data_IF_495591639293
#
_entry.id   IF_495591639293
#
_cell.length_a   1.000
_cell.length_b   1.000
_cell.length_c   1.000
_cell.angle_alpha   90.00
_cell.angle_beta   90.00
_cell.angle_gamma   90.00
#
_symmetry.space_group_name_H-M   'P 1'
#
loop_
_entity.id
_entity.type
_entity.pdbx_description
1 polymer ?
#
# COMPACT_ATOMS: atom_id res chain seq x y z
N UNK A 1 -1.33 12.39 19.04
CA UNK A 1 -1.89 12.49 18.17
C UNK A 1 -0.86 13.28 16.82
N UNK A 2 -0.15 12.56 16.03
CA UNK A 2 1.05 12.34 14.71
C UNK A 2 2.15 13.20 15.81
N UNK A 3 2.01 14.26 15.75
CA UNK A 3 3.26 14.67 16.82
C UNK A 3 4.15 14.13 17.84
N UNK A 4 3.25 13.19 18.59
CA UNK A 4 4.15 12.68 19.71
C UNK A 4 4.61 11.37 19.31
N UNK A 5 4.82 10.52 17.76
CA UNK A 5 4.97 9.66 17.09
C UNK A 5 6.29 10.50 16.53
N UNK A 6 5.91 11.49 15.59
CA UNK A 6 7.02 11.99 15.10
C UNK A 6 8.68 12.53 16.10
N UNK A 7 7.74 12.95 17.50
CA UNK A 7 8.99 13.26 18.10
C UNK A 7 9.39 11.91 19.03
N UNK A 8 9.04 10.97 18.42
CA UNK A 8 10.11 9.52 19.00
C UNK A 8 11.00 9.08 18.25
N UNK A 9 11.29 10.03 17.14
CA UNK A 9 12.01 9.81 16.04
C UNK A 9 13.53 10.17 16.45
N UNK A 10 14.33 9.40 16.09
CA UNK A 10 15.81 10.09 17.12
C UNK A 10 16.36 11.27 16.28
N UNK A 11 16.78 12.01 16.80
CA UNK A 11 17.25 13.43 16.40
C UNK A 11 18.31 13.44 16.60
N UNK A 12 19.24 13.08 15.09
CA UNK A 12 20.43 12.63 14.37
C UNK A 12 21.58 14.31 15.04
N UNK A 13 20.98 15.55 14.92
CA UNK A 13 21.29 16.91 14.96
C UNK A 13 22.39 16.86 16.49
N UNK A 14 23.10 17.49 16.64
CA UNK A 14 24.06 17.81 17.86
C UNK A 14 23.13 18.83 18.65
N UNK A 15 23.05 18.32 19.98
CA UNK A 15 22.01 19.19 20.92
C UNK A 15 22.39 20.56 21.00
N UNK A 16 23.54 21.51 20.73
CA UNK A 16 23.70 22.88 20.35
C UNK A 16 22.59 23.15 18.83
N UNK A 17 22.63 22.26 18.60
CA UNK A 17 22.15 22.71 17.28
C UNK A 17 20.25 22.39 17.23
N UNK A 18 20.03 21.92 17.97
CA UNK A 18 18.50 21.68 18.06
C UNK A 18 17.53 22.87 18.67
N UNK A 19 17.57 24.21 18.08
CA UNK A 19 16.65 25.52 18.15
C UNK A 19 15.28 25.07 17.85
N UNK A 20 14.84 24.23 16.81
CA UNK A 20 13.38 23.73 16.47
C UNK A 20 13.42 21.94 16.77
N UNK A 21 12.28 21.80 17.80
CA UNK A 21 12.10 20.36 18.08
C UNK A 21 11.99 20.12 16.71
N UNK A 22 12.13 18.48 16.68
CA UNK A 22 12.22 18.18 15.47
C UNK A 22 10.69 17.59 15.10
N UNK A 23 10.01 17.18 15.97
CA UNK A 23 8.82 16.58 15.77
C UNK A 23 7.54 18.24 15.11
N UNK A 24 7.77 19.03 15.91
CA UNK A 24 7.44 20.35 14.65
C UNK A 24 7.77 20.70 13.74
N UNK A 25 9.29 20.88 13.50
CA UNK A 25 9.52 20.42 11.95
C UNK A 25 9.00 19.36 10.77
N UNK A 26 8.95 18.36 11.47
CA UNK A 26 8.04 16.52 10.22
C UNK A 26 6.60 17.30 10.46
N UNK A 27 5.76 17.89 11.56
CA UNK A 27 4.62 17.99 11.01
C UNK A 27 3.89 18.97 10.39
N UNK A 28 4.88 20.17 10.33
CA UNK A 28 4.36 21.61 9.55
C UNK A 28 5.07 20.85 8.49
N UNK A 29 6.13 20.40 7.96
CA UNK A 29 6.74 19.92 6.99
C UNK A 29 5.70 19.23 5.94
N UNK A 30 4.94 18.03 6.92
CA UNK A 30 3.17 17.10 5.97
C UNK A 30 2.42 18.12 5.98
N UNK A 31 2.01 19.70 6.99
CA UNK A 31 0.89 20.26 6.62
C UNK A 31 0.94 20.77 4.97
N UNK A 32 2.19 21.27 4.99
CA UNK A 32 2.91 22.00 4.14
C UNK A 32 2.21 21.03 2.87
N UNK A 33 3.24 20.47 2.66
CA UNK A 33 3.32 19.23 1.88
C UNK A 33 1.68 18.93 1.04
N UNK A 34 0.94 18.33 2.15
CA UNK A 34 -0.40 18.18 2.16
C UNK A 34 -1.59 19.46 1.57
N UNK A 35 -1.20 20.60 1.73
CA UNK A 35 -1.42 21.92 1.15
C UNK A 35 -0.79 22.30 -0.19
N UNK A 36 -0.11 21.45 -0.75
CA UNK A 36 0.53 21.18 -2.22
C UNK A 36 2.06 21.85 -1.95
N UNK A 37 2.74 21.98 -1.25
CA UNK A 37 3.90 22.17 -1.31
C UNK A 37 5.08 20.95 -1.92
N UNK A 38 5.58 21.26 -2.56
CA UNK A 38 6.69 20.21 -3.77
C UNK A 38 8.42 20.71 -3.26
N UNK A 39 8.69 22.03 -2.56
CA UNK A 39 9.92 21.84 -2.91
C UNK A 39 10.09 22.96 -0.69
N UNK A 40 11.61 22.51 -0.71
CA UNK A 40 11.95 22.80 0.77
C UNK A 40 11.18 24.40 0.76
N UNK A 41 11.69 25.03 -0.30
CA UNK A 41 11.14 26.76 -0.31
C UNK A 41 9.50 27.07 -0.24
N UNK A 42 8.41 26.25 -0.83
CA UNK A 42 7.40 26.01 -0.58
C UNK A 42 6.90 25.89 0.52
N UNK A 43 7.43 24.69 1.58
CA UNK A 43 7.47 24.16 3.31
C UNK A 43 8.12 25.39 3.90
N UNK A 44 8.72 26.40 3.77
CA UNK A 44 9.45 27.65 4.70
C UNK A 44 8.22 28.54 4.10
N UNK A 45 7.75 28.64 2.97
CA UNK A 45 6.78 29.84 2.63
C UNK A 45 4.93 29.45 3.10
N UNK A 46 5.20 27.94 3.48
CA UNK A 46 3.71 27.55 4.05
C UNK A 46 4.14 28.28 5.66
N UNK A 47 4.86 27.67 6.01
CA UNK A 47 5.49 27.77 7.45
C UNK A 47 5.15 29.67 7.87
N UNK A 48 5.83 29.98 7.02
CA UNK A 48 5.90 31.89 7.28
C UNK A 48 4.70 32.33 7.07
N UNK A 49 3.90 31.88 6.40
CA UNK A 49 2.25 32.26 5.91
C UNK A 49 1.22 32.03 7.28
N UNK A 50 1.57 30.61 7.54
CA UNK A 50 0.68 29.66 8.60
C UNK A 50 1.51 30.09 10.53
N UNK A 51 2.24 31.47 10.33
CA UNK A 51 3.32 31.18 11.80
C UNK A 51 1.96 31.28 12.87
N UNK A 52 1.50 32.81 12.76
CA UNK A 52 0.58 32.50 14.15
C UNK A 52 -0.27 31.76 14.24
N UNK A 53 -1.10 31.40 13.37
CA UNK A 53 -1.71 30.49 13.71
C UNK A 53 -0.99 28.93 14.45
N UNK A 54 0.43 28.53 13.64
CA UNK A 54 0.32 27.73 14.19
C UNK A 54 1.74 27.50 15.45
N UNK A 55 2.13 28.92 15.89
CA UNK A 55 2.73 29.28 16.95
C UNK A 55 1.84 29.29 18.04
N UNK A 56 0.05 30.03 17.87
CA UNK A 56 -0.88 29.87 18.77
C UNK A 56 -1.54 28.24 19.19
N UNK A 57 -1.62 27.74 17.72
CA UNK A 57 -2.58 26.17 18.42
C UNK A 57 -0.85 25.72 18.79
N UNK A 58 0.07 25.36 18.94
CA UNK A 58 1.37 24.19 19.22
C UNK A 58 1.70 25.24 20.42
N UNK A 59 1.42 26.24 21.15
CA UNK A 59 2.56 27.17 21.87
C UNK A 59 4.08 26.95 21.81
N UNK A 60 4.14 27.92 20.48
CA UNK A 60 5.48 27.22 19.38
C UNK A 60 6.58 28.85 20.46
N UNK A 61 7.69 28.21 20.55
CA UNK A 61 8.24 29.71 21.49
C UNK A 61 10.03 29.81 20.84
N UNK A 62 9.28 29.55 19.20
CA UNK A 62 10.36 29.89 18.03
C UNK A 62 10.41 31.36 17.79
N UNK A 63 11.86 31.59 18.29
CA UNK A 63 12.30 33.55 18.36
C UNK A 63 12.34 33.87 17.01
N UNK A 64 12.64 32.98 15.64
CA UNK A 64 12.49 32.78 14.35
C UNK A 64 12.38 31.66 13.79
N UNK A 65 11.59 31.81 12.78
CA UNK A 65 11.43 30.67 11.41
C UNK A 65 12.49 30.37 11.09
N UNK A 66 12.23 28.81 10.89
CA UNK A 66 13.37 27.91 10.30
C UNK A 66 13.25 28.21 8.53
N UNK A 67 14.89 28.61 8.57
CA UNK A 67 15.27 29.06 7.54
C UNK A 67 14.98 27.23 6.17
N UNK A 68 14.85 27.87 4.84
CA UNK A 68 14.99 26.98 4.16
C UNK A 68 15.89 25.94 4.10
N UNK A 69 17.17 26.13 4.09
CA UNK A 69 18.15 25.08 4.41
C UNK A 69 18.32 24.61 5.55
N UNK A 70 17.77 24.99 6.72
CA UNK A 70 17.91 24.29 8.15
C UNK A 70 16.37 23.41 7.57
N UNK A 71 15.16 23.70 7.06
CA UNK A 71 14.24 22.57 6.64
C UNK A 71 14.80 21.46 5.99
N UNK A 72 15.71 22.08 4.89
CA UNK A 72 16.18 20.66 3.89
C UNK A 72 16.95 19.38 4.60
N UNK A 73 18.35 20.57 5.83
CA UNK A 73 19.33 19.65 6.38
C UNK A 73 18.60 18.98 7.21
N UNK A 74 17.58 19.16 7.91
CA UNK A 74 16.57 18.71 8.82
C UNK A 74 16.26 17.25 8.19
N UNK A 75 15.09 17.65 6.77
CA UNK A 75 14.96 16.52 6.20
C UNK A 75 15.89 15.11 5.85
N UNK A 76 16.66 15.70 5.11
CA UNK A 76 17.57 15.07 4.51
C UNK A 76 18.96 13.90 5.47
N UNK A 77 18.46 14.63 6.49
CA UNK A 77 19.90 13.92 7.74
C UNK A 77 18.47 12.74 8.04
N UNK A 78 17.27 12.97 7.81
CA UNK A 78 16.47 11.51 8.41
C UNK A 78 16.71 10.09 8.19
N UNK A 79 16.38 9.12 9.01
CA UNK A 79 16.61 7.93 8.96
C UNK A 79 15.42 7.32 8.11
N UNK A 80 15.60 6.88 6.47
CA UNK A 80 14.11 6.75 5.80
C UNK A 80 13.60 5.62 6.52
N UNK A 81 14.33 4.57 7.48
CA UNK A 81 13.39 3.54 8.24
C UNK A 81 12.87 3.88 9.63
N UNK A 82 13.58 4.68 10.26
CA UNK A 82 12.87 5.47 11.93
C UNK A 82 11.75 6.20 11.27
N UNK A 83 11.66 7.35 9.78
CA UNK A 83 10.43 7.51 9.59
C UNK A 83 9.14 6.61 8.96
N UNK A 84 9.52 5.27 8.32
CA UNK A 84 8.90 4.35 7.93
C UNK A 84 7.77 3.57 8.99
N UNK A 85 9.09 3.41 10.40
CA UNK A 85 8.56 2.78 11.54
C UNK A 85 7.47 3.91 12.45
N UNK A 86 7.50 4.84 12.59
CA UNK A 86 7.41 5.70 12.55
C UNK A 86 5.90 6.15 12.43
N UNK A 87 5.23 6.09 10.95
CA UNK A 87 4.45 6.31 10.34
C UNK A 87 3.43 4.69 10.11
N UNK A 88 4.36 3.54 10.46
CA UNK A 88 4.01 2.39 10.52
C UNK A 88 2.94 2.44 11.71
N UNK A 89 3.48 2.69 13.14
CA UNK A 89 3.18 2.82 14.35
C UNK A 89 1.79 3.86 14.24
N UNK A 90 2.14 4.98 14.06
CA UNK A 90 0.69 5.76 13.70
C UNK A 90 -0.45 5.36 12.68
N UNK A 91 -0.01 4.65 11.91
CA UNK A 91 -1.14 4.18 10.61
C UNK A 91 -2.03 2.70 11.55
N UNK A 92 -1.26 2.06 12.24
CA UNK A 92 -1.65 0.91 12.95
C UNK A 92 -2.68 1.80 14.21
N UNK A 93 -2.12 2.18 15.16
CA UNK A 93 -3.20 3.11 15.45
C UNK A 93 -4.07 3.74 15.34
N UNK A 94 -4.19 4.27 14.12
CA UNK A 94 -5.39 4.95 13.64
C UNK A 94 -6.36 4.07 12.69
N UNK A 95 -6.05 2.79 12.33
CA UNK A 95 -6.76 1.87 11.71
C UNK A 95 -7.58 1.15 12.83
N UNK A 96 -7.16 1.04 14.29
CA UNK A 96 -7.96 0.17 15.50
C UNK A 96 -7.99 -0.91 14.96
N UNK A 97 -6.85 -2.04 13.93
CA UNK A 97 -6.79 -2.97 13.89
C UNK A 97 -6.62 -3.74 15.45
N UNK A 98 -6.60 -3.06 16.12
CA UNK A 98 -6.53 -3.60 17.76
C UNK A 98 -8.18 -3.59 18.38
N UNK A 99 -8.78 -5.37 17.65
CA UNK A 99 -10.17 -5.45 18.73
C UNK A 99 -11.37 -5.06 17.82
N UNK A 100 -12.10 -6.32 17.56
CA UNK A 100 -13.61 -6.05 17.36
C UNK A 100 -14.31 -5.64 16.18
N UNK A 101 -13.81 -5.69 14.87
CA UNK A 101 -14.26 -5.68 13.72
C UNK A 101 -15.08 -6.89 13.34
N UNK A 102 -16.41 -6.28 13.18
CA UNK A 102 -17.03 -7.72 12.53
C UNK A 102 -17.38 -7.66 11.09
N UNK A 103 -15.87 -8.24 10.34
CA UNK A 103 -15.83 -8.73 9.17
C UNK A 103 -14.27 -8.92 8.74
N UNK A 104 -14.41 -9.66 7.35
CA UNK A 104 -13.20 -10.12 6.36
C UNK A 104 -12.25 -8.33 6.39
N UNK A 105 -11.25 -8.47 6.91
CA UNK A 105 -10.38 -7.33 6.99
C UNK A 105 -9.63 -7.59 5.48
N UNK A 106 -9.56 -6.40 5.02
CA UNK A 106 -9.23 -6.09 3.11
C UNK A 106 -7.72 -5.51 2.84
N UNK A 107 -6.90 -5.90 2.63
CA UNK A 107 -5.33 -5.38 2.57
C UNK A 107 -5.03 -5.26 0.91
N UNK A 108 -5.08 -4.34 0.31
CA UNK A 108 -4.71 -4.44 -0.97
C UNK A 108 -3.61 -3.88 -1.07
N UNK A 109 -2.46 -4.58 -1.61
CA UNK A 109 -0.98 -4.57 -2.16
C UNK A 109 -0.55 -4.37 -3.59
N UNK A 110 0.30 -3.25 -3.48
CA UNK A 110 0.56 -2.50 -4.79
C UNK A 110 1.85 -1.77 -4.94
N UNK A 111 2.88 -2.20 -5.81
CA UNK A 111 4.00 -1.38 -5.96
C UNK A 111 3.77 -0.56 -7.01
N UNK A 112 4.39 0.86 -6.38
CA UNK A 112 4.43 2.26 -7.21
C UNK A 112 5.94 2.61 -7.18
N UNK A 113 5.91 3.29 -8.56
CA UNK A 113 7.44 3.68 -8.89
C UNK A 113 6.96 5.10 -8.63
N UNK A 114 7.98 5.78 -7.74
CA UNK A 114 8.08 7.50 -7.43
C UNK A 114 8.25 8.16 -8.46
N UNK A 115 8.15 8.86 -9.60
CA UNK A 115 8.23 9.35 -11.01
C UNK A 115 9.08 10.73 -10.16
N UNK A 116 10.19 10.85 -10.92
CA UNK A 116 11.11 12.04 -10.91
C UNK A 116 12.35 11.55 -9.45
N UNK A 117 12.12 10.50 -9.24
CA UNK A 117 13.65 10.10 -7.78
C UNK A 117 14.45 9.49 -8.56
N UNK A 118 14.51 9.37 -9.67
CA UNK A 118 15.45 8.35 -10.74
C UNK A 118 16.99 9.84 -10.84
N UNK A 119 18.28 9.54 -10.89
CA UNK A 119 19.38 10.04 -10.58
C UNK A 119 20.09 9.45 -12.03
N UNK A 120 20.09 9.93 -13.31
CA UNK A 120 20.86 9.42 -14.28
C UNK A 120 22.45 10.15 -14.02
N UNK A 121 22.61 10.60 -13.34
CA UNK A 121 24.41 11.44 -12.83
C UNK A 121 24.71 10.12 -12.25
N UNK A 122 24.09 9.69 -11.54
CA UNK A 122 24.64 8.10 -10.69
C UNK A 122 24.09 7.07 -10.75
N UNK A 123 23.30 6.96 -12.28
CA UNK A 123 22.89 5.95 -12.38
C UNK A 123 21.53 5.33 -11.49
N UNK A 124 21.28 5.56 -10.60
CA UNK A 124 19.74 5.29 -9.62
C UNK A 124 18.83 5.03 -10.68
N UNK A 125 18.09 3.98 -10.59
CA UNK A 125 16.94 3.99 -10.72
C UNK A 125 15.79 4.49 -10.22
N UNK A 126 14.42 4.49 -10.36
CA UNK A 126 13.36 5.25 -10.26
C UNK A 126 12.98 4.41 -8.53
N UNK A 127 12.95 5.27 -7.32
CA UNK A 127 12.58 4.51 -6.42
C UNK A 127 11.06 3.40 -6.27
N UNK A 128 11.18 2.48 -6.18
CA UNK A 128 9.77 1.53 -5.98
C UNK A 128 9.02 1.49 -5.09
N UNK A 129 7.68 1.83 -4.22
CA UNK A 129 7.58 2.11 -3.03
C UNK A 129 6.63 0.65 -3.20
N UNK A 130 6.47 -0.52 -2.06
CA UNK A 130 5.83 -1.86 -2.02
C UNK A 130 4.73 -1.36 -0.64
N UNK A 131 3.23 -0.80 -1.23
CA UNK A 131 2.68 -0.39 0.18
C UNK A 131 1.32 -1.36 0.50
N UNK A 132 0.88 -1.57 1.44
CA UNK A 132 -0.19 -2.11 1.77
C UNK A 132 -1.64 -1.43 2.50
N UNK A 133 -2.61 -1.07 1.44
CA UNK A 133 -3.38 -0.26 1.59
C UNK A 133 -4.72 -0.95 2.38
N UNK A 134 -5.23 -0.04 3.57
CA UNK A 134 -6.39 -1.12 4.37
C UNK A 134 -7.33 -0.35 3.23
N UNK A 135 -8.25 -1.33 2.89
CA UNK A 135 -9.57 -0.68 2.00
C UNK A 135 -10.56 -0.26 2.82
N UNK A 136 -10.97 0.03 3.78
CA UNK A 136 -11.80 0.09 4.53
C UNK A 136 -11.88 1.53 5.36
N UNK A 137 -10.39 1.73 5.73
CA UNK A 137 -10.14 2.98 6.31
C UNK A 137 -9.58 3.91 5.34
N UNK A 138 -9.14 4.00 3.89
CA UNK A 138 -8.07 4.45 3.27
C UNK A 138 -6.39 4.41 3.59
N UNK A 139 -6.44 3.52 4.75
CA UNK A 139 -4.75 3.54 5.41
C UNK A 139 -4.42 2.69 5.10
N UNK A 140 -2.49 3.36 4.94
CA UNK A 140 -1.16 2.54 4.66
C UNK A 140 -0.65 1.72 6.05
N UNK A 141 -1.09 0.78 6.56
CA UNK A 141 -0.68 0.37 7.78
C UNK A 141 0.81 -0.03 7.34
N UNK A 142 1.77 -0.49 6.42
CA UNK A 142 2.85 -0.79 6.18
C UNK A 142 3.27 -0.02 4.56
N UNK A 143 4.31 0.24 4.46
CA UNK A 143 5.27 0.62 3.57
C UNK A 143 6.29 0.07 2.96
N UNK A 144 7.43 -0.51 1.95
CA UNK A 144 8.52 -0.56 1.84
C UNK A 144 9.31 -0.41 0.42
N UNK A 145 10.47 -0.34 0.69
CA UNK A 145 11.54 0.20 -0.36
C UNK A 145 11.20 -1.06 -1.36
N UNK A 146 11.31 -1.23 -2.75
CA UNK A 146 11.24 -2.54 -3.33
C UNK A 146 12.81 -1.86 -3.79
N UNK A 147 13.88 -2.60 -3.20
CA UNK A 147 15.81 -2.74 -3.47
C UNK A 147 15.94 -2.79 -4.67
N UNK A 148 17.03 -2.77 -5.33
CA UNK A 148 17.11 -1.96 -6.57
C UNK A 148 17.99 -3.63 -7.23
N UNK A 149 17.83 -4.74 -6.42
CA UNK A 149 18.16 -5.87 -7.39
C UNK A 149 17.35 -6.94 -6.82
N UNK A 150 16.48 -6.61 -6.10
CA UNK A 150 15.04 -7.37 -5.54
C UNK A 150 13.37 -7.01 -6.66
N UNK A 151 12.44 -7.74 -6.60
CA UNK A 151 11.22 -7.58 -7.63
C UNK A 151 10.37 -7.81 -6.29
N UNK A 152 9.20 -7.22 -7.08
CA UNK A 152 8.09 -6.97 -6.27
C UNK A 152 7.69 -8.22 -5.61
N UNK A 153 7.98 -9.47 -5.97
CA UNK A 153 6.76 -10.63 -5.82
C UNK A 153 7.80 -11.33 -4.33
N UNK A 154 9.24 -10.98 -4.06
CA UNK A 154 9.71 -11.03 -2.49
C UNK A 154 9.42 -10.67 -1.75
N UNK A 155 9.06 -8.86 -1.91
CA UNK A 155 8.52 -7.90 -0.66
C UNK A 155 7.57 -7.86 -0.55
N UNK A 156 6.47 -8.61 -1.73
CA UNK A 156 5.14 -8.65 -1.42
C UNK A 156 4.67 -9.83 -0.68
N UNK A 157 5.67 -10.76 -0.61
CA UNK A 157 5.72 -11.93 0.29
C UNK A 157 5.83 -11.85 1.88
N UNK A 158 7.06 -11.07 1.88
CA UNK A 158 7.78 -10.55 2.97
C UNK A 158 6.48 -9.84 4.10
N UNK A 159 6.16 -8.41 3.20
CA UNK A 159 5.30 -7.44 3.81
C UNK A 159 3.98 -8.56 4.86
N UNK A 160 3.60 -9.26 3.79
CA UNK A 160 2.54 -9.95 4.00
C UNK A 160 2.70 -11.22 5.77
N UNK A 161 3.97 -11.79 5.47
CA UNK A 161 4.46 -12.78 6.49
C UNK A 161 5.20 -11.63 7.71
N UNK A 162 5.59 -10.24 7.65
CA UNK A 162 5.85 -9.31 8.51
C UNK A 162 4.81 -8.62 8.91
N UNK A 163 3.88 -8.38 8.57
CA UNK A 163 2.55 -7.76 8.72
C UNK A 163 1.62 -8.24 10.56
N UNK A 164 2.10 -9.65 10.40
CA UNK A 164 1.85 -9.74 12.21
C UNK A 164 0.30 -9.87 11.86
N UNK A 165 -0.41 -9.92 10.96
CA UNK A 165 -2.09 -10.45 10.91
C UNK A 165 -2.72 -11.38 10.21
N UNK A 166 -3.60 -11.93 11.22
CA UNK A 166 -4.34 -13.46 10.86
C UNK A 166 -5.93 -12.86 10.37
N UNK A 167 -6.32 -13.97 9.81
CA UNK A 167 -7.50 -13.65 9.27
C UNK A 167 -7.89 -13.00 8.39
N UNK A 168 -6.67 -12.20 7.62
CA UNK A 168 -6.95 -11.09 6.85
C UNK A 168 -6.79 -11.28 5.17
N UNK A 169 -7.95 -10.70 4.56
CA UNK A 169 -7.97 -11.22 2.68
C UNK A 169 -6.72 -10.08 1.91
N UNK A 170 -5.60 -10.78 1.50
CA UNK A 170 -4.76 -10.00 1.26
C UNK A 170 -5.19 -10.15 -0.78
N UNK A 171 -5.10 -8.97 -1.31
CA UNK A 171 -5.43 -8.81 -2.96
C UNK A 171 -4.07 -8.48 -3.13
N UNK A 172 -3.72 -9.13 -4.72
CA UNK A 172 -2.63 -8.36 -5.45
C UNK A 172 -2.74 -8.47 -6.79
N UNK A 173 -2.09 -8.07 -7.73
CA UNK A 173 -2.00 -7.68 -8.86
C UNK A 173 -1.96 -8.91 -9.45
N UNK A 174 -1.77 -9.05 -10.29
CA UNK A 174 -1.72 -10.60 -11.36
C UNK A 174 -0.19 -10.89 -11.58
N UNK A 175 0.94 -10.04 -11.60
CA UNK A 175 2.35 -10.63 -11.56
C UNK A 175 2.80 -11.46 -9.82
N UNK A 176 2.02 -10.69 -9.16
CA UNK A 176 2.11 -11.80 -7.77
C UNK A 176 1.10 -13.25 -7.66
N UNK A 177 0.64 -13.63 -8.96
CA UNK A 177 -0.08 -14.52 -9.06
C UNK A 177 1.39 -15.94 -9.00
N UNK A 178 1.70 -16.07 -8.04
CA UNK A 178 2.89 -17.41 -7.86
C UNK A 178 2.18 -17.98 -6.28
N UNK A 179 2.88 -19.08 -6.61
CA UNK A 179 2.98 -20.00 -5.77
C UNK A 179 3.72 -20.23 -4.46
N UNK A 180 4.42 -19.29 -4.42
CA UNK A 180 4.97 -19.05 -3.18
C UNK A 180 4.33 -17.83 -2.70
N UNK A 181 3.66 -17.02 -3.38
CA UNK A 181 2.61 -15.78 -2.76
C UNK A 181 1.26 -16.44 -1.98
N UNK A 182 1.23 -18.11 -2.86
CA UNK A 182 -0.28 -18.50 -2.31
C UNK A 182 -0.09 -19.43 -1.15
N UNK A 183 1.26 -19.98 -1.11
CA UNK A 183 1.90 -20.55 0.19
C UNK A 183 2.22 -19.68 1.24
N UNK A 184 2.47 -18.56 1.00
CA UNK A 184 2.76 -17.39 2.07
C UNK A 184 1.39 -16.81 3.13
N UNK A 185 0.31 -17.01 2.12
CA UNK A 185 -0.57 -16.76 2.59
C UNK A 185 -1.41 -17.76 3.73
N UNK A 186 -1.37 -19.14 3.29
CA UNK A 186 -1.35 -19.86 4.18
C UNK A 186 -0.84 -20.47 5.00
N UNK A 187 0.68 -20.42 5.09
CA UNK A 187 1.68 -20.08 6.06
C UNK A 187 1.09 -18.93 6.99
N UNK A 188 0.89 -18.45 6.89
CA UNK A 188 0.50 -17.02 7.96
C UNK A 188 -0.85 -16.99 8.40
N UNK A 189 -2.15 -17.94 8.33
CA UNK A 189 -3.25 -18.13 8.47
C UNK A 189 -4.13 -16.89 7.91
N UNK A 190 -3.50 -16.38 6.72
CA UNK A 190 -4.23 -15.29 5.64
C UNK A 190 -5.25 -16.08 4.75
N UNK A 191 -5.89 -15.12 3.79
CA UNK A 191 -6.66 -15.40 2.71
C UNK A 191 -6.13 -14.15 1.66
N UNK A 192 -6.42 -14.73 0.50
CA UNK A 192 -5.27 -13.90 -1.06
C UNK A 192 -6.43 -14.00 -1.79
N UNK A 193 -6.65 -13.18 -2.87
CA UNK A 193 -7.46 -12.91 -3.71
C UNK A 193 -6.21 -12.24 -4.98
N UNK A 194 -6.00 -13.15 -6.00
CA UNK A 194 -4.98 -12.69 -6.54
C UNK A 194 -5.83 -12.62 -8.66
N UNK A 195 -5.25 -11.23 -8.98
CA UNK A 195 -5.62 -11.16 -10.08
C UNK A 195 -4.80 -12.59 -11.50
N UNK A 196 -5.67 -13.38 -12.35
CA UNK A 196 -5.07 -14.55 -13.18
C UNK A 196 -5.17 -14.09 -14.58
N UNK A 197 -4.16 -13.83 -14.86
CA UNK A 197 -3.35 -13.36 -16.27
C UNK A 197 -3.30 -14.21 -17.15
N UNK A 198 -2.25 -13.31 -18.05
CA UNK A 198 -1.82 -14.40 -19.35
C UNK A 198 -0.05 -15.24 -18.95
N UNK A 199 0.36 -14.53 -17.70
CA UNK A 199 1.58 -15.06 -17.12
C UNK A 199 1.34 -16.40 -16.55
N UNK A 200 -0.69 -16.70 -16.49
CA UNK A 200 -0.25 -17.76 -16.20
C UNK A 200 -1.55 -18.92 -16.75
N UNK A 201 -0.97 -19.12 -17.87
CA UNK A 201 -1.95 -19.23 -19.61
C UNK A 201 -2.46 -20.73 -18.84
N UNK A 202 -2.05 -21.21 -18.12
CA UNK A 202 -2.90 -22.84 -18.11
C UNK A 202 -4.61 -22.61 -16.86
N UNK A 203 -3.88 -21.71 -15.79
CA UNK A 203 -4.51 -21.16 -14.91
C UNK A 203 -5.98 -20.50 -15.67
N UNK A 204 -5.42 -19.51 -16.29
CA UNK A 204 -6.33 -18.63 -17.27
C UNK A 204 -7.37 -19.55 -17.93
N UNK A 205 -6.91 -20.46 -18.81
CA UNK A 205 -7.54 -20.87 -19.44
C UNK A 205 -8.58 -21.99 -18.08
N UNK A 206 -8.13 -22.99 -17.63
CA UNK A 206 -8.98 -23.85 -16.26
C UNK A 206 -10.17 -22.32 -16.17
N UNK A 207 -9.85 -21.48 -15.43
CA UNK A 207 -11.06 -20.28 -14.92
C UNK A 207 -11.74 -20.22 -15.89
N UNK A 208 -10.93 -20.06 -17.52
CA UNK A 208 -12.34 -19.72 -18.50
C UNK A 208 -13.17 -20.47 -18.68
N UNK A 209 -12.86 -22.07 -18.72
CA UNK A 209 -13.61 -23.46 -18.73
C UNK A 209 -14.52 -23.51 -17.38
N UNK A 210 -14.01 -23.35 -16.33
CA UNK A 210 -14.60 -23.21 -15.26
C UNK A 210 -16.13 -21.94 -15.62
N UNK A 211 -16.00 -21.14 -15.87
CA UNK A 211 -17.00 -20.02 -16.36
C UNK A 211 -17.96 -20.01 -17.12
N UNK A 212 -17.38 -20.42 -18.36
CA UNK A 212 -18.30 -20.96 -19.37
C UNK A 212 -19.17 -22.62 -19.23
N UNK A 213 -18.50 -23.06 -18.67
CA UNK A 213 -19.31 -24.47 -18.53
C UNK A 213 -19.89 -25.04 -16.95
N UNK A 214 -19.75 -24.20 -15.69
CA UNK A 214 -20.07 -24.31 -14.61
C UNK A 214 -20.95 -22.25 -14.10
N UNK A 215 -22.37 -23.06 -13.48
CA UNK A 215 -22.83 -21.75 -12.54
C UNK A 215 -22.39 -21.46 -11.67
N UNK A 216 -21.73 -19.89 -11.50
CA UNK A 216 -21.62 -19.66 -10.06
C UNK A 216 -22.59 -19.91 -9.02
N UNK A 217 -21.52 -20.62 -7.66
CA UNK A 217 -22.27 -20.83 -6.15
C UNK A 217 -22.74 -19.82 -5.81
N UNK A 218 -22.04 -18.32 -6.16
CA UNK A 218 -22.91 -17.04 -6.32
C UNK A 218 -22.98 -16.12 -6.86
N UNK A 219 -23.31 -14.70 -7.08
CA UNK A 219 -23.14 -13.52 -8.05
C UNK A 219 -23.48 -12.47 -7.66
N UNK A 220 -23.14 -11.75 -7.33
CA UNK A 220 -22.70 -10.31 -7.24
C UNK A 220 -22.93 -9.58 -8.82
N UNK A 221 -23.64 -8.38 -8.98
CA UNK A 221 -24.04 -7.28 -9.84
C UNK A 221 -23.69 -5.53 -9.03
N UNK A 222 -22.59 -5.41 -9.13
CA UNK A 222 -22.45 -3.92 -9.08
C UNK A 222 -23.96 -2.90 -10.07
N UNK A 223 -24.37 -1.72 -9.70
CA UNK A 223 -24.77 -0.98 -10.48
C UNK A 223 -24.17 -0.17 -11.08
N UNK A 224 -24.81 -0.20 -12.44
CA UNK A 224 -23.92 1.01 -13.53
C UNK A 224 -23.66 2.25 -12.96
N UNK A 225 -22.49 2.94 -12.64
CA UNK A 225 -22.01 3.80 -12.05
C UNK A 225 -21.52 4.61 -13.17
N UNK A 226 -22.11 6.09 -13.18
CA UNK A 226 -20.94 7.15 -14.54
C UNK A 226 -20.22 7.37 -13.79
N UNK A 227 -19.10 7.73 -13.93
CA UNK A 227 -17.97 8.83 -12.86
C UNK A 227 -17.51 9.63 -15.05
N UNK A 228 -17.61 10.69 -14.24
CA UNK A 228 -16.70 11.82 -15.49
C UNK A 228 -17.26 11.06 -16.88
N UNK A 229 -16.23 10.00 -17.21
CA UNK A 229 -16.42 10.06 -19.02
C UNK A 229 -16.38 8.29 -19.15
N UNK A 230 -16.35 7.85 -17.74
CA UNK A 230 -16.61 6.08 -17.96
C UNK A 230 -17.60 5.20 -17.35
N UNK A 231 -18.43 4.84 -17.83
CA UNK A 231 -19.71 3.90 -17.31
C UNK A 231 -19.44 2.53 -16.99
N UNK A 232 -19.26 2.09 -15.99
CA UNK A 232 -18.72 1.11 -15.35
C UNK A 232 -19.57 0.04 -14.76
N UNK A 233 -20.23 -1.09 -15.32
CA UNK A 233 -20.44 -2.41 -14.59
C UNK A 233 -19.62 -3.31 -14.18
N UNK A 234 -19.53 -4.20 -12.85
CA UNK A 234 -18.95 -5.04 -12.43
C UNK A 234 -20.07 -6.43 -11.88
N UNK A 235 -19.59 -7.49 -12.97
CA UNK A 235 -20.24 -8.95 -12.68
C UNK A 235 -19.48 -9.41 -11.87
N UNK A 236 -19.19 -10.51 -10.94
CA UNK A 236 -18.97 -10.84 -10.21
C UNK A 236 -19.60 -12.53 -9.47
N UNK A 237 -18.67 -13.01 -10.20
CA UNK A 237 -19.50 -15.10 -10.14
C UNK A 237 -18.33 -15.82 -9.03
N UNK A 238 -18.99 -16.44 -8.17
CA UNK A 238 -17.86 -17.19 -7.34
C UNK A 238 -18.02 -18.36 -7.43
N UNK A 239 -17.36 -19.56 -8.24
CA UNK A 239 -17.09 -21.03 -8.37
C UNK A 239 -16.03 -21.68 -7.17
N UNK A 240 -16.70 -22.59 -6.55
CA UNK A 240 -15.80 -23.39 -5.71
C UNK A 240 -15.46 -24.39 -6.55
N UNK A 241 -15.88 -25.02 -7.43
CA UNK A 241 -14.90 -26.26 -7.92
C UNK A 241 -14.56 -25.29 -9.16
N UNK A 242 -13.50 -25.57 -9.44
CA UNK A 242 -12.27 -25.30 -10.67
C UNK A 242 -12.08 -26.84 -11.44
N UNK A 243 -12.59 -26.51 -12.71
CA UNK A 243 -12.36 -27.71 -14.05
C UNK A 243 -11.04 -27.43 -14.31
N UNK A 244 -10.20 -28.21 -14.05
CA UNK A 244 -8.80 -28.48 -14.16
C UNK A 244 -7.99 -29.30 -15.05
N UNK A 245 -7.85 -28.91 -15.98
CA UNK A 245 -6.87 -29.81 -16.76
C UNK A 245 -5.85 -30.46 -16.32
N UNK A 246 -6.11 -32.06 -16.08
CA UNK A 246 -5.33 -32.64 -15.95
C UNK A 246 -3.73 -32.74 -16.61
N UNK A 247 -2.79 -32.28 -16.51
CA UNK A 247 -1.86 -32.50 -17.32
C UNK A 247 -0.64 -31.90 -15.97
N UNK A 248 0.08 -33.07 -15.36
CA UNK A 248 1.38 -33.13 -14.20
C UNK A 248 0.95 -32.38 -13.31
N UNK A 249 0.84 -33.70 -11.90
CA UNK A 249 0.39 -32.83 -10.47
C UNK A 249 2.15 -32.22 -10.29
N UNK A 250 1.90 -31.23 -10.26
CA UNK A 250 3.23 -29.99 -9.55
C UNK A 250 3.36 -28.80 -10.26
N UNK A 251 2.52 -28.18 -10.79
CA UNK A 251 2.41 -26.95 -11.22
C UNK A 251 1.28 -25.86 -11.28
N UNK A 252 0.22 -26.09 -10.10
CA UNK A 252 -0.42 -24.49 -9.69
C UNK A 252 -0.05 -24.56 -8.57
N UNK A 253 0.33 -22.61 -8.54
CA UNK A 253 -0.17 -21.91 -7.40
C UNK A 253 -0.56 -22.62 -6.69
N UNK A 254 0.21 -23.37 -5.40
CA UNK A 254 -0.38 -24.12 -3.88
C UNK A 254 -1.29 -25.55 -4.73
N UNK A 255 -0.58 -26.46 -5.11
CA UNK A 255 -1.09 -27.63 -5.47
C UNK A 255 -0.61 -28.83 -4.50
N UNK A 256 0.34 -28.52 -3.80
CA UNK A 256 0.49 -29.39 -2.35
C UNK A 256 -0.43 -29.17 -1.51
N UNK A 257 -1.24 -30.29 -1.08
CA UNK A 257 -2.41 -30.59 -0.25
C UNK A 257 -3.65 -29.53 0.48
N UNK A 258 -4.13 -28.60 -0.53
CA UNK A 258 -4.72 -27.91 0.32
C UNK A 258 -6.37 -27.46 -1.07
N UNK A 259 -6.46 -28.68 -0.75
CA UNK A 259 -8.00 -28.96 -2.46
C UNK A 259 -8.97 -27.55 -1.76
N UNK A 260 -9.36 -27.85 -0.44
CA UNK A 260 -10.59 -27.76 0.34
C UNK A 260 -11.38 -26.40 0.25
N UNK A 261 -10.30 -25.22 -0.39
CA UNK A 261 -10.64 -24.10 0.08
C UNK A 261 -10.60 -23.12 -0.48
N UNK A 262 -10.06 -23.28 -2.00
CA UNK A 262 -9.85 -22.49 -3.01
C UNK A 262 -10.97 -21.95 -4.12
N UNK A 263 -11.28 -20.73 -3.83
CA UNK A 263 -12.10 -19.92 -4.81
C UNK A 263 -12.22 -19.23 -5.81
N UNK A 264 -12.59 -19.15 -6.95
CA UNK A 264 -12.28 -18.50 -7.83
C UNK A 264 -13.28 -17.61 -7.86
N UNK A 265 -13.17 -16.36 -8.37
CA UNK A 265 -13.89 -15.01 -8.84
C UNK A 265 -13.32 -14.77 -10.04
N UNK A 266 -14.89 -14.50 -10.81
CA UNK A 266 -14.55 -13.88 -12.39
C UNK A 266 -15.57 -12.82 -12.29
N UNK A 267 -14.29 -11.40 -12.91
CA UNK A 267 -14.60 -10.12 -12.87
C UNK A 267 -14.87 -10.27 -14.35
N UNK A 268 -15.93 -9.78 -14.86
CA UNK A 268 -16.23 -8.81 -15.74
C UNK A 268 -16.62 -7.34 -15.86
N UNK A 269 -15.78 -6.92 -16.01
CA UNK A 269 -15.99 -5.44 -16.92
C UNK A 269 -16.89 -5.21 -18.35
N UNK A 270 -18.01 -4.40 -17.69
CA UNK A 270 -18.38 -3.95 -19.17
C UNK A 270 -18.60 -2.70 -19.52
N UNK A 271 -18.05 -2.23 -20.67
CA UNK A 271 -17.90 -0.68 -20.74
C UNK A 271 -18.89 -0.73 -21.93
N UNK A 272 -19.21 0.08 -22.38
CA UNK A 272 -20.01 0.67 -23.77
C UNK A 272 -19.18 2.23 -23.81
N UNK A 273 -18.34 2.34 -25.03
CA UNK A 273 -17.89 3.51 -25.31
C UNK A 273 -19.54 4.36 -25.87
N UNK A 274 -19.32 5.48 -25.91
CA UNK A 274 -20.31 6.56 -26.28
C UNK A 274 -19.97 7.11 -27.65
N UNK A 275 -20.19 6.93 -28.66
CA UNK A 275 -20.05 7.02 -30.25
C UNK A 275 -19.81 8.35 -30.43
#
# INVERSE_FOLDING_TARGET
MLKSFLSEIKDYRRKEGRRYELGYILLFSIFAILSGADSYRKIHTFIKGKYGILRDKFGLKWKKIPAYTTIRNIIIGLSATDLEECFRKYSLKLSGLSAEKSGRIFIACDGKTLRGSFDNFNDKKAIQIFSAFLSESGIIPAHCEIGEKTDEIPVAQNLMKESGSENVVFTYDAINCQEKTLKAAGESNNNVIVCVKGNQKTLLNDCRNTCELGLPGSEYQEPVVKERNRIESRKVGVFEDMIITEKKMGKYPGDSENRKNKRYIRHKKEGMEES
#
